data_IF_571379142329
#
_entry.id   IF_571379142329
#
_cell.length_a   1.000
_cell.length_b   1.000
_cell.length_c   1.000
_cell.angle_alpha   90.00
_cell.angle_beta   90.00
_cell.angle_gamma   90.00
#
_symmetry.space_group_name_H-M   'P 1'
#
loop_
_entity.id
_entity.type
_entity.pdbx_description
1 polymer ?
#
# COMPACT_ATOMS: atom_id res chain seq x y z
N UNK A 1 -12.53 -6.38 -17.81
CA UNK A 1 -12.75 -7.37 -17.10
C UNK A 1 -11.06 -8.04 -16.35
N UNK A 2 -10.38 -8.32 -17.33
CA UNK A 2 -8.93 -8.36 -17.12
C UNK A 2 -8.28 -7.79 -16.20
N UNK A 3 -8.58 -6.10 -16.29
CA UNK A 3 -7.85 -5.17 -15.73
C UNK A 3 -8.20 -5.09 -14.35
N UNK A 4 -9.41 -5.55 -14.11
CA UNK A 4 -9.73 -5.05 -12.48
C UNK A 4 -9.23 -6.24 -11.77
N UNK A 5 -9.36 -7.52 -12.56
CA UNK A 5 -8.74 -8.35 -11.21
C UNK A 5 -7.38 -8.46 -11.24
N UNK A 6 -6.59 -8.12 -11.98
CA UNK A 6 -5.01 -7.44 -11.94
C UNK A 6 -4.66 -6.22 -10.73
N UNK A 7 -5.57 -5.69 -11.17
CA UNK A 7 -5.93 -4.47 -10.24
C UNK A 7 -5.97 -4.76 -8.51
N UNK A 8 -6.77 -5.78 -8.36
CA UNK A 8 -7.19 -6.82 -6.68
C UNK A 8 -6.01 -7.31 -6.68
N UNK A 9 -6.22 -7.84 -7.46
CA UNK A 9 -4.65 -8.90 -6.87
C UNK A 9 -3.24 -8.08 -6.63
N UNK A 10 -2.75 -7.01 -7.44
CA UNK A 10 -1.70 -6.20 -6.73
C UNK A 10 -2.30 -5.31 -5.57
N UNK A 11 -3.25 -5.16 -5.52
CA UNK A 11 -4.08 -4.47 -4.20
C UNK A 11 -3.88 -5.45 -3.09
N UNK A 12 -4.21 -6.72 -3.38
CA UNK A 12 -4.04 -7.83 -1.87
C UNK A 12 -2.79 -7.74 -1.84
N UNK A 13 -1.94 -7.86 -2.70
CA UNK A 13 -0.37 -8.03 -2.75
C UNK A 13 0.68 -7.31 -1.96
N UNK A 14 0.12 -5.98 -1.90
CA UNK A 14 0.00 -4.58 -2.09
C UNK A 14 -0.01 -4.48 -0.32
N UNK A 15 -1.54 -5.09 0.37
CA UNK A 15 -1.73 -4.84 1.74
C UNK A 15 -0.90 -6.11 2.13
N UNK A 16 -0.81 -7.63 2.09
CA UNK A 16 0.02 -8.04 2.70
C UNK A 16 1.30 -7.16 2.92
N UNK A 17 1.91 -7.32 1.90
CA UNK A 17 3.53 -6.11 2.14
C UNK A 17 3.71 -5.64 2.97
N UNK A 18 2.72 -4.51 2.95
CA UNK A 18 2.93 -3.37 4.31
C UNK A 18 2.19 -4.14 5.31
N UNK A 19 1.38 -4.79 5.34
CA UNK A 19 0.77 -5.21 6.83
C UNK A 19 1.72 -6.43 7.17
N UNK A 20 3.04 -6.96 6.55
CA UNK A 20 3.87 -7.89 7.11
C UNK A 20 5.13 -6.97 7.27
N UNK A 21 5.64 -5.91 6.92
CA UNK A 21 6.22 -5.03 7.11
C UNK A 21 5.74 -3.71 8.41
N UNK A 22 4.50 -3.59 8.40
CA UNK A 22 4.42 -2.57 9.40
C UNK A 22 3.95 -3.15 10.82
N UNK A 23 3.82 -4.48 10.63
CA UNK A 23 3.88 -5.43 12.13
C UNK A 23 5.01 -6.13 12.10
N UNK A 24 5.80 -6.36 11.80
CA UNK A 24 7.03 -7.41 11.93
C UNK A 24 8.19 -6.37 11.89
N UNK A 25 8.37 -5.48 10.98
CA UNK A 25 9.24 -4.61 11.24
C UNK A 25 9.58 -3.07 11.92
N UNK A 26 8.07 -2.61 12.22
CA UNK A 26 8.20 -1.42 13.38
C UNK A 26 7.78 -1.91 14.72
N UNK A 27 7.47 -3.06 15.30
CA UNK A 27 7.64 -3.43 16.41
C UNK A 27 7.83 -2.54 17.62
N UNK A 28 9.17 -1.72 17.43
CA UNK A 28 9.71 -1.18 18.32
C UNK A 28 9.66 0.08 17.61
N UNK A 29 8.99 0.36 17.14
CA UNK A 29 9.01 2.14 17.02
C UNK A 29 7.48 2.48 16.90
N UNK A 30 6.65 3.12 17.13
CA UNK A 30 5.26 3.42 17.57
C UNK A 30 4.57 3.84 16.17
N UNK A 31 6.02 4.80 15.50
CA UNK A 31 5.88 5.60 14.22
C UNK A 31 5.64 4.83 12.98
N UNK A 32 6.85 3.66 12.77
CA UNK A 32 6.57 2.96 11.75
C UNK A 32 5.56 1.76 11.85
N UNK A 33 4.97 1.90 12.68
CA UNK A 33 3.89 0.54 13.16
C UNK A 33 2.30 1.81 12.36
N UNK A 34 2.34 2.65 12.86
CA UNK A 34 1.22 3.74 12.60
C UNK A 34 1.18 3.51 11.19
N UNK A 35 2.55 4.12 10.27
CA UNK A 35 2.77 3.90 9.18
C UNK A 35 2.19 2.52 8.08
N UNK A 36 2.54 1.52 8.63
CA UNK A 36 2.09 0.04 8.07
C UNK A 36 0.34 0.16 8.38
N UNK A 37 0.05 0.37 9.29
CA UNK A 37 -1.32 0.17 10.10
C UNK A 37 -2.11 1.50 8.30
N UNK A 38 -1.68 2.24 8.06
CA UNK A 38 -1.96 3.51 7.41
C UNK A 38 -1.81 2.98 5.90
N UNK A 39 -0.98 2.70 6.00
CA UNK A 39 -0.69 1.73 3.93
C UNK A 39 -1.58 0.72 4.02
N UNK A 40 -1.92 -0.06 5.25
CA UNK A 40 -2.47 -0.82 5.04
C UNK A 40 -3.86 -0.81 4.34
N UNK A 41 -4.93 0.06 5.35
CA UNK A 41 -5.79 0.75 5.28
C UNK A 41 -6.09 1.34 3.85
N UNK A 42 -5.18 2.08 3.18
CA UNK A 42 -5.26 2.72 2.00
C UNK A 42 -5.19 1.63 0.76
N UNK A 43 -4.29 0.67 1.09
CA UNK A 43 -4.17 -1.08 0.53
C UNK A 43 -5.82 -1.65 0.44
N UNK A 44 -6.16 -1.76 1.68
CA UNK A 44 -7.80 -2.19 1.62
C UNK A 44 -8.79 -1.14 1.13
N UNK A 45 -8.74 -0.39 0.85
CA UNK A 45 -9.48 1.04 0.31
C UNK A 45 -9.71 0.44 -1.46
N UNK A 46 -8.44 0.65 -2.01
CA UNK A 46 -8.47 -0.25 -3.16
C UNK A 46 -8.87 -1.32 -3.42
N UNK A 47 -8.55 -2.13 -2.70
CA UNK A 47 -9.49 -3.11 -2.86
C UNK A 47 -10.65 -3.78 -2.74
N UNK A 48 -11.40 -2.77 -1.80
CA UNK A 48 -13.22 -2.50 -1.83
C UNK A 48 -13.48 -2.05 -3.52
N UNK A 49 -13.11 -0.90 -3.70
CA UNK A 49 -12.67 -0.33 -5.02
C UNK A 49 -12.58 -0.62 -6.14
N UNK A 50 -11.80 -1.76 -6.00
CA UNK A 50 -11.71 -2.66 -7.01
C UNK A 50 -12.77 -3.86 -7.63
N UNK A 51 -13.63 -4.50 -6.23
CA UNK A 51 -14.67 -5.01 -6.11
C UNK A 51 -16.18 -4.31 -6.42
N UNK A 52 -16.13 -3.25 -5.97
CA UNK A 52 -17.31 -2.74 -6.52
C UNK A 52 -17.49 -1.70 -7.79
N UNK A 53 -16.29 -1.86 -8.42
CA UNK A 53 -16.15 -1.70 -10.07
C UNK A 53 -16.51 -2.72 -10.87
N UNK A 54 -16.23 -4.49 -10.40
CA UNK A 54 -16.63 -5.16 -10.48
C UNK A 54 -18.02 -5.30 -10.79
N UNK A 55 -18.42 -5.22 -9.65
CA UNK A 55 -20.02 -5.01 -9.19
C UNK A 55 -20.75 -3.36 -10.35
N UNK A 56 -20.69 -3.02 -9.46
CA UNK A 56 -21.12 -1.75 -10.58
C UNK A 56 -20.73 -1.17 -12.23
N UNK A 57 -19.89 -1.83 -12.79
CA UNK A 57 -18.94 -1.73 -13.87
C UNK A 57 -18.87 -0.36 -14.14
N UNK A 58 -18.60 0.68 -13.69
CA UNK A 58 -17.74 2.34 -13.42
C UNK A 58 -16.68 2.03 -13.61
N UNK A 59 -15.71 2.27 -14.80
CA UNK A 59 -14.93 2.28 -14.97
C UNK A 59 -13.94 3.38 -14.63
N UNK A 60 -14.66 4.78 -13.73
CA UNK A 60 -14.14 5.79 -12.96
C UNK A 60 -13.71 5.27 -11.49
N UNK A 61 -14.60 4.06 -10.94
CA UNK A 61 -13.80 3.06 -9.73
C UNK A 61 -12.27 2.15 -9.96
N UNK A 62 -12.13 1.67 -11.49
CA UNK A 62 -11.21 1.21 -11.61
C UNK A 62 -9.73 2.24 -11.37
N UNK A 63 -9.95 3.55 -11.79
CA UNK A 63 -9.08 4.54 -12.25
C UNK A 63 -8.71 4.71 -10.43
N UNK A 64 -9.55 5.15 -9.86
CA UNK A 64 -9.80 5.69 -8.27
C UNK A 64 -8.74 4.18 -7.16
N UNK A 65 -9.18 2.90 -7.72
CA UNK A 65 -8.73 1.88 -6.84
C UNK A 65 -7.53 1.72 -7.66
N UNK A 66 -7.12 2.12 -9.00
CA UNK A 66 -5.49 1.99 -9.08
C UNK A 66 -4.46 3.05 -8.49
N UNK A 67 -5.33 4.38 -8.31
CA UNK A 67 -4.37 5.01 -7.67
C UNK A 67 -4.42 4.81 -6.16
N UNK A 68 -5.37 4.15 -5.91
CA UNK A 68 -5.51 3.57 -3.94
C UNK A 68 -3.79 3.22 -3.90
N UNK A 69 -3.93 1.93 -4.90
CA UNK A 69 -2.97 0.68 -4.92
C UNK A 69 -1.61 1.56 -4.55
N UNK A 70 -1.84 2.38 -5.81
CA UNK A 70 -0.19 3.25 -6.07
C UNK A 70 0.09 3.96 -5.42
N UNK A 71 -0.62 4.63 -4.10
CA UNK A 71 -0.50 5.71 -3.06
C UNK A 71 -0.22 4.05 -1.99
N UNK A 72 -0.77 3.54 -1.65
CA UNK A 72 -0.43 2.46 -0.74
C UNK A 72 1.55 1.72 -1.16
N UNK A 73 1.35 1.73 -2.22
CA UNK A 73 2.70 1.38 -2.67
C UNK A 73 3.98 2.19 -2.26
N UNK A 74 3.93 3.68 -2.81
CA UNK A 74 4.44 4.90 -2.75
C UNK A 74 4.94 5.27 -0.99
N UNK A 75 3.82 5.08 -0.75
CA UNK A 75 4.11 5.36 0.89
C UNK A 75 5.43 4.74 1.90
N UNK A 76 5.57 3.40 2.01
CA UNK A 76 6.49 2.22 2.07
C UNK A 76 7.41 2.65 1.56
N UNK A 77 7.75 2.87 0.33
CA UNK A 77 8.81 3.04 -0.73
C UNK A 77 9.66 4.52 -0.33
N UNK A 78 8.76 5.52 -0.03
CA UNK A 78 10.08 6.74 0.80
C UNK A 78 10.32 6.64 1.88
N UNK A 79 9.44 5.68 2.80
CA UNK A 79 10.26 5.90 4.01
C UNK A 79 10.98 4.83 4.08
N UNK A 80 11.35 3.45 3.34
CA UNK A 80 12.63 2.94 2.59
C UNK A 80 13.76 3.64 2.38
N UNK A 81 13.61 4.85 1.59
CA UNK A 81 14.39 5.52 0.89
C UNK A 81 14.98 6.60 1.97
N UNK A 82 13.90 7.06 2.86
CA UNK A 82 14.15 7.75 4.26
C UNK A 82 15.13 7.09 5.31
N UNK A 83 14.97 5.89 5.68
CA UNK A 83 15.64 4.89 6.79
C UNK A 83 16.86 4.90 5.93
N UNK A 84 17.30 4.87 4.25
CA UNK A 84 18.66 4.61 4.38
C UNK A 84 19.29 5.53 4.08
N UNK A 85 18.90 6.81 3.81
CA UNK A 85 19.25 7.99 4.10
C UNK A 85 20.04 8.13 5.13
N UNK A 86 18.77 8.05 6.38
CA UNK A 86 19.75 7.61 7.34
C UNK A 86 21.05 6.73 8.20
N UNK A 87 21.05 5.44 7.84
CA UNK A 87 21.96 4.67 7.36
C UNK A 87 23.05 4.90 7.11
N UNK A 88 23.30 6.28 6.00
CA UNK A 88 24.51 6.32 5.40
C UNK A 88 24.80 7.87 5.90
N UNK A 89 23.97 8.22 6.87
CA UNK A 89 24.09 9.17 7.24
C UNK A 89 25.16 8.89 8.59
N UNK A 90 25.02 7.94 9.81
CA UNK A 90 25.48 7.28 10.53
C UNK A 90 26.76 7.25 10.04
N UNK A 91 26.91 6.26 8.72
CA UNK A 91 28.58 5.68 8.10
C UNK A 91 29.27 6.68 7.50
N UNK A 92 28.93 8.04 7.08
CA UNK A 92 29.42 8.68 6.15
C UNK A 92 30.39 9.94 7.64
#
# INVERSE_FOLDING_TARGET
>A
MKKAILSIILGVISFLASWKWGIFSYSDSEKGFWIGVVSGIISFAGIILGILQLKEKRYILLSLSGIFICLAALFPLMILILAYLGIIRMVA
#
